data_IF_280016748123
#
_entry.id   IF_280016748123
#
_cell.length_a   1.000
_cell.length_b   1.000
_cell.length_c   1.000
_cell.angle_alpha   90.00
_cell.angle_beta   90.00
_cell.angle_gamma   90.00
#
_symmetry.space_group_name_H-M   'P 1'
#
loop_
_entity.id
_entity.type
_entity.pdbx_description
1 polymer ?
#
# COMPACT_ATOMS: atom_id res chain seq x y z
N UNK A 1 -11.76 -7.13 -3.86
CA UNK A 1 -10.46 -8.40 -3.33
C UNK A 1 -9.32 -7.06 -2.56
N UNK A 2 -8.22 -7.09 -1.27
CA UNK A 2 -7.31 -6.50 -1.35
C UNK A 2 -6.05 -6.72 -2.06
N UNK A 3 -5.38 -5.96 -2.97
CA UNK A 3 -4.08 -6.24 -3.41
C UNK A 3 -2.88 -5.80 -2.61
N UNK A 4 -3.03 -4.46 -2.27
CA UNK A 4 -1.80 -4.05 -1.28
C UNK A 4 -2.30 -3.74 0.36
N UNK A 5 -1.38 -3.23 1.34
CA UNK A 5 -1.80 -2.77 2.28
C UNK A 5 -1.63 -1.32 2.45
N UNK A 6 -1.76 -0.44 1.21
CA UNK A 6 -1.50 0.87 1.11
C UNK A 6 -2.76 1.81 0.29
N UNK A 7 -3.81 0.26 -0.22
CA UNK A 7 -4.43 0.91 -1.30
C UNK A 7 -3.98 1.26 -3.28
N UNK A 8 -3.06 0.42 -3.22
CA UNK A 8 -1.89 -0.14 -4.67
C UNK A 8 -2.57 -0.83 -5.47
N UNK A 9 -3.21 -1.24 -6.60
CA UNK A 9 -3.27 -2.06 -6.94
C UNK A 9 -2.42 -2.45 -7.73
N UNK A 10 -2.25 -3.90 -6.92
CA UNK A 10 -0.62 -4.74 -7.78
C UNK A 10 -0.45 -5.25 -8.90
N UNK A 11 -2.00 -5.63 -9.19
CA UNK A 11 -2.64 -5.76 -10.77
C UNK A 11 -2.30 -5.01 -11.91
N UNK A 12 -1.87 -3.76 -11.83
CA UNK A 12 -1.54 -2.62 -12.16
C UNK A 12 -0.29 -1.87 -12.26
N UNK A 13 0.19 -2.63 -11.21
CA UNK A 13 1.97 -2.39 -10.71
C UNK A 13 2.74 -2.90 -11.65
N UNK A 14 3.35 -1.57 -12.75
CA UNK A 14 4.78 -1.93 -14.35
C UNK A 14 6.01 -3.21 -12.92
N UNK A 15 6.08 -2.98 -11.76
CA UNK A 15 7.29 -3.24 -11.30
C UNK A 15 7.11 -4.54 -11.08
N UNK A 16 5.31 -5.12 -10.93
CA UNK A 16 5.23 -6.88 -11.29
C UNK A 16 6.50 -7.73 -12.04
N UNK A 17 5.98 -6.98 -13.20
CA UNK A 17 6.80 -7.37 -14.38
C UNK A 17 8.15 -7.21 -14.11
N UNK A 18 8.64 -6.15 -14.27
CA UNK A 18 9.91 -5.58 -14.29
C UNK A 18 11.27 -5.80 -13.44
N UNK A 19 10.57 -6.15 -12.26
CA UNK A 19 11.21 -7.37 -11.11
C UNK A 19 11.09 -8.21 -10.80
N UNK A 20 10.06 -9.30 -11.24
CA UNK A 20 9.09 -10.13 -10.92
C UNK A 20 8.39 -10.06 -9.24
N UNK A 21 7.88 -8.70 -8.66
CA UNK A 21 7.33 -9.11 -7.94
C UNK A 21 6.25 -9.45 -7.66
N UNK A 22 5.94 -10.21 -6.45
CA UNK A 22 4.80 -11.05 -6.23
C UNK A 22 3.55 -10.27 -5.66
N UNK A 23 3.37 -8.88 -5.86
CA UNK A 23 2.56 -8.14 -5.18
C UNK A 23 2.60 -8.03 -3.65
N UNK A 24 1.99 -6.71 -2.59
CA UNK A 24 2.50 -6.75 -1.59
C UNK A 24 1.79 -7.49 -0.87
N UNK A 25 0.53 -8.18 -1.08
CA UNK A 25 0.31 -9.23 0.01
C UNK A 25 0.92 -10.66 0.09
N UNK A 26 1.73 -10.54 -1.22
CA UNK A 26 2.13 -11.99 -1.21
C UNK A 26 4.22 -11.70 -1.28
N UNK A 27 4.18 -10.92 -0.53
CA UNK A 27 5.74 -10.72 -0.26
C UNK A 27 6.21 -10.48 1.15
N UNK A 28 6.86 -10.86 1.73
CA UNK A 28 7.71 -10.80 3.22
C UNK A 28 8.31 -8.90 2.69
N UNK A 29 9.52 -8.94 2.08
CA UNK A 29 9.85 -7.82 1.42
C UNK A 29 10.08 -6.99 0.58
N UNK A 30 9.79 -5.86 0.54
CA UNK A 30 9.77 -5.33 -0.97
C UNK A 30 10.99 -4.79 -1.65
N UNK A 31 11.64 -4.88 -3.18
CA UNK A 31 12.44 -4.91 -3.67
C UNK A 31 13.33 -3.60 -3.61
N UNK A 32 12.49 -2.50 -2.94
CA UNK A 32 13.35 -1.43 -2.62
C UNK A 32 14.57 -1.04 -1.60
N UNK A 33 14.01 -2.33 -0.36
CA UNK A 33 14.09 -2.11 1.52
C UNK A 33 14.06 -2.85 1.97
N UNK A 34 14.30 -3.16 3.09
CA UNK A 34 14.14 -4.40 3.71
C UNK A 34 12.63 -4.49 4.76
N UNK A 35 12.25 -3.26 4.62
CA UNK A 35 10.47 -3.33 4.60
C UNK A 35 10.00 -2.02 4.37
N UNK A 36 8.36 -2.47 4.11
CA UNK A 36 7.25 -1.38 3.81
C UNK A 36 6.73 -1.09 5.01
N UNK A 37 6.86 0.60 5.27
CA UNK A 37 6.79 1.08 6.68
C UNK A 37 5.15 0.59 6.74
N UNK A 38 4.35 0.93 5.52
CA UNK A 38 2.81 0.92 5.25
C UNK A 38 2.15 -0.61 5.69
N UNK A 39 3.20 -1.29 5.06
CA UNK A 39 2.91 -3.02 5.07
C UNK A 39 3.03 -3.01 6.66
N UNK A 40 4.28 -3.04 7.33
CA UNK A 40 3.83 -2.84 8.59
C UNK A 40 3.71 -2.86 9.62
N UNK A 41 3.62 -1.52 9.47
CA UNK A 41 2.08 -0.73 9.99
C UNK A 41 0.89 -1.49 10.30
N UNK A 42 0.22 -1.43 9.08
CA UNK A 42 -1.16 -2.44 8.29
C UNK A 42 -1.03 -3.73 9.54
N UNK A 43 0.18 -4.65 8.93
CA UNK A 43 0.51 -5.71 9.73
C UNK A 43 0.11 -6.00 11.63
N UNK A 44 0.99 -4.96 12.11
CA UNK A 44 1.42 -5.26 13.14
C UNK A 44 0.15 -4.52 14.22
N UNK A 45 -0.81 -4.13 13.08
CA UNK A 45 -2.23 -3.97 13.87
C UNK A 45 -3.31 -4.93 13.77
N UNK A 46 -3.39 -5.77 13.45
CA UNK A 46 -3.62 -6.77 11.76
C UNK A 46 -4.88 -5.88 11.27
N UNK A 47 -4.55 -5.21 10.57
CA UNK A 47 -5.60 -4.74 9.55
C UNK A 47 -4.90 -4.79 7.97
N UNK A 48 -6.24 -5.29 7.13
CA UNK A 48 -5.83 -5.81 6.05
C UNK A 48 -5.60 -4.92 5.41
N UNK A 49 -5.83 -3.44 5.35
CA UNK A 49 -5.65 -2.68 4.39
C UNK A 49 -5.54 -1.27 5.51
N UNK A 50 -4.86 0.06 4.74
CA UNK A 50 -5.13 1.33 5.56
C UNK A 50 -6.22 1.87 5.61
N UNK A 51 -7.11 1.37 4.70
CA UNK A 51 -8.60 1.90 5.43
C UNK A 51 -9.42 1.75 6.57
N UNK A 52 -8.65 0.29 7.26
CA UNK A 52 -9.50 -0.31 8.22
C UNK A 52 -9.05 0.48 9.16
N UNK A 53 -8.15 1.63 9.07
CA UNK A 53 -7.02 1.96 10.45
C UNK A 53 -7.84 3.52 10.69
N UNK A 54 -8.20 3.47 12.25
CA UNK A 54 -8.81 4.61 12.78
C UNK A 54 -8.67 5.83 12.53
N UNK A 55 -7.10 6.05 12.54
CA UNK A 55 -6.85 7.43 11.81
C UNK A 55 -6.69 7.68 10.19
N UNK A 56 -7.81 6.95 9.33
CA UNK A 56 -7.53 7.09 8.09
C UNK A 56 -7.88 8.48 7.50
N UNK A 57 -7.56 8.88 6.36
CA UNK A 57 -6.14 8.45 5.97
C UNK A 57 -5.28 9.27 6.97
N UNK A 58 -3.83 8.52 7.48
CA UNK A 58 -3.04 9.08 8.48
C UNK A 58 -1.75 9.32 7.55
N UNK A 59 -0.70 10.36 8.26
CA UNK A 59 0.20 10.89 8.03
C UNK A 59 1.09 9.83 6.89
N UNK A 60 1.46 8.96 7.86
CA UNK A 60 2.45 7.81 6.79
C UNK A 60 1.68 7.28 5.84
N UNK A 61 0.13 7.37 5.55
CA UNK A 61 -0.36 6.76 4.05
C UNK A 61 -0.24 8.24 2.89
N UNK A 62 -0.81 9.05 3.30
CA UNK A 62 -0.82 10.54 2.92
C UNK A 62 1.04 11.04 2.15
N UNK A 63 1.69 10.75 3.11
CA UNK A 63 3.35 11.10 2.32
C UNK A 63 3.84 9.85 1.43
N UNK A 64 3.32 8.80 1.42
CA UNK A 64 3.46 7.62 0.50
C UNK A 64 2.41 7.91 -0.37
N UNK A 65 1.04 8.55 -0.23
CA UNK A 65 0.48 8.84 -1.65
C UNK A 65 0.96 10.21 -2.39
N UNK A 66 1.41 11.36 -1.57
CA UNK A 66 1.92 12.67 -2.57
C UNK A 66 3.99 12.52 -2.56
N UNK A 67 4.25 11.47 -2.71
CA UNK A 67 5.44 11.30 -2.50
C UNK A 67 5.98 12.17 -3.92
N UNK A 68 7.00 13.02 -4.04
CA UNK A 68 7.31 13.64 -5.37
C UNK A 68 7.74 12.51 -6.80
N UNK A 69 8.59 11.36 -5.83
CA UNK A 69 9.24 10.61 -7.28
C UNK A 69 8.28 9.35 -7.05
N UNK A 70 7.28 8.75 -6.35
CA UNK A 70 7.28 7.78 -6.19
C UNK A 70 5.26 7.82 -5.37
N UNK A 71 4.76 9.02 -5.44
CA UNK A 71 3.34 9.37 -5.07
C UNK A 71 2.39 8.70 -6.28
N UNK A 72 0.96 8.68 -5.71
CA UNK A 72 -0.23 8.60 -6.84
C UNK A 72 -1.08 9.58 -7.25
N UNK A 73 -0.54 11.06 -6.31
CA UNK A 73 -1.60 12.22 -6.92
C UNK A 73 -2.60 11.56 -5.28
N UNK A 74 -2.58 10.70 -4.80
CA UNK A 74 -3.83 10.08 -3.49
C UNK A 74 -4.73 9.15 -4.15
N UNK A 75 -4.44 8.63 -5.44
CA UNK A 75 -4.91 7.64 -6.07
C UNK A 75 -4.89 6.52 -4.77
N UNK A 76 -3.90 5.94 -4.02
CA UNK A 76 -4.31 4.61 -3.42
C UNK A 76 -4.82 5.01 -1.86
N UNK A 77 -5.39 6.57 -1.63
CA UNK A 77 -6.18 6.48 -0.46
C UNK A 77 -7.70 6.61 -1.21
N UNK A 78 -7.73 6.67 -1.96
CA UNK A 78 -9.20 6.66 -2.92
C UNK A 78 -9.52 5.09 -3.20
N UNK A 79 -8.71 4.31 -3.47
CA UNK A 79 -8.88 3.15 -3.37
C UNK A 79 -9.07 2.31 -2.34
N UNK A 80 -8.26 3.12 -1.14
CA UNK A 80 -9.22 2.47 0.22
C UNK A 80 -10.04 2.80 0.75
N UNK A 81 -10.60 4.02 -0.02
CA UNK A 81 -11.86 4.05 0.49
C UNK A 81 -13.26 3.34 0.17
N UNK A 82 -12.61 2.84 -1.46
CA UNK A 82 -13.42 1.78 -1.79
C UNK A 82 -13.32 0.35 -1.62
N UNK A 83 -12.16 0.11 -0.18
CA UNK A 83 -12.22 -1.23 0.37
C UNK A 83 -12.82 -1.24 1.77
N UNK A 84 -13.53 0.10 1.97
CA UNK A 84 -13.48 0.21 3.55
C UNK A 84 -14.96 -0.61 3.99
N UNK A 85 -15.80 -1.16 3.12
CA UNK A 85 -17.26 -2.17 3.25
C UNK A 85 -17.41 -2.11 4.54
#
# INVERSE_FOLDING_TARGET
>A
MIQSRCGILCEECHYKEEVGCKGCVNIDKPFWGESCPVKSCCENKSLAHCGQCKLFPCELLIQFAYDEEQGDGGKRIEQCKCWQN
#
